data_IF_452454011778
#
_entry.id   IF_452454011778
#
_cell.length_a   1.000
_cell.length_b   1.000
_cell.length_c   1.000
_cell.angle_alpha   90.00
_cell.angle_beta   90.00
_cell.angle_gamma   90.00
#
_symmetry.space_group_name_H-M   'P 1'
#
loop_
_entity.id
_entity.type
_entity.pdbx_description
1 polymer ?
#
# COMPACT_ATOMS: atom_id res chain seq x y z
N UNK A 1 -20.87 6.52 -2.67
CA UNK A 1 -21.07 5.61 -2.70
C UNK A 1 -20.13 4.81 -2.93
N UNK A 2 -18.99 4.29 -3.65
CA UNK A 2 -18.11 3.79 -3.90
C UNK A 2 -16.86 3.97 -2.23
N UNK A 3 -16.94 5.30 -2.29
CA UNK A 3 -15.85 5.81 -1.15
C UNK A 3 -16.32 4.87 0.64
N UNK A 4 -17.79 4.91 0.77
CA UNK A 4 -18.66 4.36 2.09
C UNK A 4 -18.32 3.12 2.05
N UNK A 5 -18.22 2.13 1.06
CA UNK A 5 -17.10 0.89 1.39
C UNK A 5 -16.23 0.41 1.47
N UNK A 6 -15.34 1.87 1.26
CA UNK A 6 -13.93 1.45 1.52
C UNK A 6 -13.64 1.89 2.90
N UNK A 7 -14.13 2.72 3.50
CA UNK A 7 -14.15 3.63 4.70
C UNK A 7 -14.78 2.77 5.58
N UNK A 8 -16.20 1.85 5.70
CA UNK A 8 -16.67 1.00 6.89
C UNK A 8 -15.38 -0.19 6.28
N UNK A 9 -15.10 -0.52 5.75
CA UNK A 9 -13.85 -1.61 6.05
C UNK A 9 -12.78 -1.89 6.79
N UNK A 10 -12.39 -0.27 6.21
CA UNK A 10 -11.06 0.21 7.15
C UNK A 10 -11.94 0.28 8.43
N UNK A 11 -12.57 1.06 9.05
CA UNK A 11 -13.52 0.83 9.76
C UNK A 11 -13.48 -0.54 10.76
N UNK A 12 -13.98 -1.39 10.06
CA UNK A 12 -13.84 -2.91 10.38
C UNK A 12 -12.99 -3.57 11.14
N UNK A 13 -11.81 -3.52 10.26
CA UNK A 13 -10.77 -3.98 10.22
C UNK A 13 -10.20 -3.45 11.58
N UNK A 14 -10.15 -1.86 11.92
CA UNK A 14 -9.27 -1.03 13.19
C UNK A 14 -10.59 -1.50 14.54
N UNK A 15 -11.57 -1.80 14.13
CA UNK A 15 -12.23 -2.89 14.89
C UNK A 15 -11.84 -4.20 15.78
N UNK A 16 -12.11 -4.94 14.38
CA UNK A 16 -11.29 -6.02 14.86
C UNK A 16 -9.58 -6.25 15.35
N UNK A 17 -8.85 -5.58 15.08
CA UNK A 17 -7.13 -5.10 15.39
C UNK A 17 -7.51 -4.83 16.72
N UNK A 18 -8.47 -3.21 17.18
CA UNK A 18 -8.54 -3.12 18.09
C UNK A 18 -8.95 -4.02 19.56
N UNK A 19 -9.47 -4.90 18.94
CA UNK A 19 -10.43 -5.86 20.13
C UNK A 19 -9.49 -6.60 20.58
N UNK A 20 -8.56 -7.10 19.35
CA UNK A 20 -7.55 -8.46 20.00
C UNK A 20 -6.29 -8.16 20.18
N UNK A 21 -6.09 -6.85 19.89
CA UNK A 21 -4.55 -5.96 20.85
C UNK A 21 -5.17 -5.48 21.87
N UNK A 22 -6.56 -5.26 22.49
CA UNK A 22 -7.05 -4.70 23.97
C UNK A 22 -6.36 -3.26 24.12
N UNK A 23 -7.06 -3.00 22.57
CA UNK A 23 -5.93 -1.40 22.47
C UNK A 23 -6.54 -0.03 23.15
N UNK A 24 -5.84 0.07 24.44
CA UNK A 24 -6.31 1.23 25.11
C UNK A 24 -6.42 2.39 24.17
N UNK A 25 -7.24 3.10 24.58
CA UNK A 25 -7.61 4.86 24.36
C UNK A 25 -8.12 4.69 22.55
N UNK A 26 -8.70 3.43 22.06
CA UNK A 26 -8.72 3.10 20.61
C UNK A 26 -9.54 4.22 19.91
N UNK A 27 -10.34 4.91 20.43
CA UNK A 27 -10.98 5.86 19.70
C UNK A 27 -10.50 7.44 19.48
N UNK A 28 -9.64 7.21 20.09
CA UNK A 28 -7.94 8.87 20.17
C UNK A 28 -7.47 7.62 19.10
N UNK A 29 -6.96 6.86 19.32
CA UNK A 29 -5.79 6.36 18.61
C UNK A 29 -6.70 6.42 17.09
N UNK A 30 -7.82 6.10 16.95
CA UNK A 30 -8.26 5.78 15.48
C UNK A 30 -9.04 7.70 15.26
N UNK A 31 -8.87 8.64 15.94
CA UNK A 31 -9.22 10.04 15.69
C UNK A 31 -7.80 10.47 14.73
N UNK A 32 -6.29 10.00 15.72
CA UNK A 32 -5.15 10.38 15.45
C UNK A 32 -4.49 9.89 14.00
N UNK A 33 -5.59 8.73 13.59
CA UNK A 33 -4.97 8.46 11.96
C UNK A 33 -5.56 9.39 11.15
N UNK A 34 -7.28 8.65 11.93
CA UNK A 34 -7.91 9.73 10.66
C UNK A 34 -7.71 11.18 10.07
N UNK A 35 -6.71 11.81 11.37
CA UNK A 35 -6.36 13.36 11.14
C UNK A 35 -6.13 13.37 10.02
N UNK A 36 -4.63 12.81 10.64
CA UNK A 36 -3.25 12.12 9.66
C UNK A 36 -3.24 11.90 8.23
N UNK A 37 -4.70 11.38 7.62
CA UNK A 37 -5.10 10.90 6.47
C UNK A 37 -5.57 11.41 5.42
N UNK A 38 -5.17 12.17 4.15
CA UNK A 38 -5.57 12.60 3.06
C UNK A 38 -6.07 11.39 1.84
N UNK A 39 -7.45 11.40 1.61
CA UNK A 39 -7.38 10.59 0.89
C UNK A 39 -8.13 11.07 -0.50
N UNK A 40 -7.35 11.13 -1.81
CA UNK A 40 -7.67 11.70 -2.78
C UNK A 40 -8.11 10.66 -4.49
N UNK A 41 -8.81 11.13 -4.90
CA UNK A 41 -9.25 10.56 -6.03
C UNK A 41 -8.74 10.53 -7.11
N UNK A 42 -8.21 9.94 -7.93
CA UNK A 42 -7.27 10.30 -9.46
C UNK A 42 -8.48 9.62 -10.43
N UNK A 43 -8.64 10.56 -11.32
CA UNK A 43 -9.50 9.51 -12.50
C UNK A 43 -8.18 8.79 -13.25
N UNK A 44 -8.49 7.24 -13.58
CA UNK A 44 -7.61 6.76 -13.97
C UNK A 44 -7.32 7.10 -15.65
N UNK A 45 -7.98 7.81 -16.27
CA UNK A 45 -8.01 8.19 -17.70
C UNK A 45 -7.01 9.11 -17.50
N UNK A 46 -6.83 10.03 -16.71
CA UNK A 46 -6.07 11.37 -16.95
C UNK A 46 -5.12 11.18 -15.96
N UNK A 47 -4.63 9.92 -15.45
CA UNK A 47 -3.74 9.43 -14.71
C UNK A 47 -2.48 10.20 -15.36
N UNK A 48 -1.57 10.79 -14.51
CA UNK A 48 -0.08 10.51 -15.11
C UNK A 48 0.72 11.42 -13.49
N UNK A 49 1.63 10.80 -13.09
CA UNK A 49 2.59 10.94 -11.93
C UNK A 49 2.87 11.92 -12.15
N UNK A 50 3.16 13.01 -12.85
CA UNK A 50 3.65 14.28 -12.27
C UNK A 50 2.17 15.33 -12.02
N UNK A 51 1.32 14.84 -12.05
CA UNK A 51 0.03 15.79 -11.50
C UNK A 51 -0.17 15.03 -10.26
N UNK A 52 0.11 13.87 -10.00
CA UNK A 52 0.54 13.75 -8.65
C UNK A 52 1.00 14.04 -7.88
N UNK A 53 2.66 13.97 -8.27
CA UNK A 53 3.44 14.91 -7.80
C UNK A 53 3.17 16.44 -7.35
N UNK A 54 2.62 16.94 -8.28
CA UNK A 54 2.03 18.39 -8.31
C UNK A 54 1.55 18.65 -6.58
N UNK A 55 -0.03 17.75 -7.11
CA UNK A 55 -1.02 17.45 -6.05
C UNK A 55 -0.42 17.83 -4.63
N UNK A 56 0.76 16.86 -4.22
CA UNK A 56 1.74 16.38 -2.83
C UNK A 56 2.60 17.37 -3.08
N UNK A 57 3.04 18.23 -3.59
CA UNK A 57 3.53 19.53 -3.24
C UNK A 57 3.17 20.92 -2.84
N UNK A 58 1.65 20.76 -4.08
CA UNK A 58 0.70 21.54 -3.48
C UNK A 58 -0.06 20.86 -1.73
N UNK A 59 0.05 19.94 -1.61
CA UNK A 59 -0.65 19.49 -0.04
C UNK A 59 0.50 20.04 1.01
N UNK A 60 1.48 19.91 0.11
CA UNK A 60 3.29 20.12 1.70
C UNK A 60 3.36 21.37 1.82
N UNK A 61 2.79 22.30 0.62
CA UNK A 61 2.89 23.70 1.07
C UNK A 61 1.71 24.44 1.80
N UNK A 62 0.62 23.65 2.20
CA UNK A 62 -0.76 23.90 2.83
C UNK A 62 0.04 23.40 3.98
N UNK A 63 1.40 22.50 4.11
CA UNK A 63 1.39 21.97 5.71
C UNK A 63 1.02 20.48 5.94
N UNK A 64 0.64 19.72 5.05
CA UNK A 64 0.15 18.31 4.65
C UNK A 64 1.71 17.60 4.27
N UNK A 65 2.44 17.15 4.91
CA UNK A 65 3.93 16.20 4.69
C UNK A 65 3.24 15.35 4.17
N UNK A 66 3.84 14.55 3.62
CA UNK A 66 3.74 13.17 2.98
C UNK A 66 4.39 12.34 3.76
N UNK A 67 4.30 11.47 4.68
CA UNK A 67 5.20 10.26 5.21
C UNK A 67 5.08 8.89 4.40
N UNK A 68 3.97 8.81 3.82
CA UNK A 68 3.68 7.65 3.09
C UNK A 68 2.10 8.00 2.21
N UNK A 69 2.46 7.34 0.91
CA UNK A 69 1.45 7.15 -0.64
C UNK A 69 1.30 5.87 -0.28
N UNK A 70 -0.49 5.81 -0.58
CA UNK A 70 -1.10 4.37 -1.04
C UNK A 70 -1.24 4.41 -1.87
N UNK A 71 -1.16 4.09 -3.02
CA UNK A 71 -2.03 3.96 -4.24
C UNK A 71 -2.27 2.79 -4.65
N UNK A 72 -4.01 2.71 -4.45
CA UNK A 72 -4.87 1.40 -4.13
C UNK A 72 -4.91 1.06 -5.91
N UNK A 73 -4.96 0.32 -6.58
CA UNK A 73 -5.44 -0.34 -7.98
C UNK A 73 -4.88 0.32 -9.31
N UNK A 74 -3.43 1.18 -8.96
CA UNK A 74 -3.00 1.92 -10.71
C UNK A 74 -3.03 0.75 -11.48
N UNK A 75 -3.29 0.61 -12.44
CA UNK A 75 -3.36 -0.08 -14.24
C UNK A 75 -1.66 -0.77 -14.52
N UNK A 76 -1.74 -1.46 -14.72
CA UNK A 76 -0.08 -1.96 -15.66
C UNK A 76 0.57 -1.12 -15.80
N UNK A 77 -1.23 -0.79 -17.08
CA UNK A 77 -0.07 0.45 -18.75
C UNK A 77 0.40 1.22 -17.72
N UNK A 78 -0.57 2.18 -16.97
CA UNK A 78 0.03 2.85 -15.95
C UNK A 78 1.66 2.83 -15.00
N UNK A 79 2.18 1.76 -14.87
CA UNK A 79 3.05 1.34 -13.56
C UNK A 79 4.30 1.17 -14.82
N UNK A 80 4.86 2.13 -15.74
CA UNK A 80 5.98 1.59 -16.18
C UNK A 80 7.54 1.89 -15.77
N UNK A 81 8.58 1.82 -15.98
CA UNK A 81 9.97 1.94 -15.75
C UNK A 81 10.45 3.32 -15.97
N UNK A 82 9.96 4.64 -16.43
CA UNK A 82 9.79 5.94 -16.23
C UNK A 82 9.14 6.17 -14.89
N UNK A 83 7.71 5.75 -14.75
CA UNK A 83 6.65 6.26 -13.74
C UNK A 83 7.47 5.75 -12.84
N UNK A 84 8.18 4.73 -12.64
CA UNK A 84 8.59 3.59 -11.15
C UNK A 84 10.20 5.03 -11.02
N UNK A 85 10.95 5.54 -11.83
CA UNK A 85 11.58 6.26 -11.31
C UNK A 85 11.57 7.66 -10.69
N UNK A 86 10.20 8.22 -11.33
CA UNK A 86 9.73 9.62 -11.07
C UNK A 86 9.10 9.38 -9.53
N UNK A 87 8.28 8.29 -9.42
CA UNK A 87 7.71 7.89 -8.05
C UNK A 87 9.07 7.74 -6.59
N UNK A 88 10.76 6.96 -7.38
CA UNK A 88 11.31 7.09 -6.30
C UNK A 88 12.19 8.44 -6.05
N UNK A 89 12.50 9.21 -7.02
CA UNK A 89 12.90 10.85 -7.17
C UNK A 89 11.95 11.29 -5.87
N UNK A 90 10.55 11.28 -6.31
CA UNK A 90 9.64 11.70 -5.07
C UNK A 90 9.69 11.17 -4.07
N UNK A 91 9.74 9.86 -3.80
CA UNK A 91 9.69 9.16 -2.38
C UNK A 91 10.38 9.58 -1.45
N UNK A 92 12.25 9.99 -2.35
CA UNK A 92 13.88 10.33 -1.64
C UNK A 92 13.29 11.71 -1.77
N UNK A 93 12.95 12.83 -2.46
CA UNK A 93 12.79 13.84 -1.88
C UNK A 93 11.84 14.32 -1.14
N UNK A 94 10.60 13.43 -0.75
CA UNK A 94 9.72 13.69 0.31
C UNK A 94 10.41 12.80 1.61
N UNK A 95 10.89 12.10 1.51
CA UNK A 95 11.68 10.58 2.54
C UNK A 95 10.09 10.36 2.82
N UNK A 96 9.78 10.03 1.84
CA UNK A 96 8.14 9.06 1.97
C UNK A 96 8.25 7.71 1.61
N UNK A 97 7.59 6.98 2.31
CA UNK A 97 7.67 5.57 1.75
C UNK A 97 6.57 5.38 0.45
N UNK A 98 6.09 4.57 -0.60
CA UNK A 98 4.93 4.78 -2.09
C UNK A 98 4.76 3.35 -1.51
N UNK A 99 4.08 2.84 -1.39
CA UNK A 99 2.87 1.37 -1.77
C UNK A 99 2.23 1.37 -2.81
N UNK A 100 2.18 0.36 -3.73
CA UNK A 100 1.39 0.05 -4.97
C UNK A 100 0.58 -1.05 -4.63
N UNK A 101 -0.69 -1.21 -4.81
CA UNK A 101 -1.36 -2.70 -5.02
C UNK A 101 -1.93 -2.79 -5.94
N UNK A 102 -1.67 -4.47 -6.77
CA UNK A 102 -1.71 -4.44 -8.07
C UNK A 102 -2.25 -6.21 -7.95
N UNK A 103 -3.40 -6.29 -8.85
CA UNK A 103 -3.92 -7.89 -8.72
C UNK A 103 -2.95 -8.65 -9.98
N UNK A 104 -2.72 -9.75 -9.49
CA UNK A 104 -2.00 -10.49 -10.35
C UNK A 104 -2.41 -11.97 -10.81
N UNK A 105 -1.97 -12.55 -11.45
CA UNK A 105 -2.04 -13.79 -11.56
C UNK A 105 -0.74 -14.92 -11.15
N UNK A 106 0.18 -14.39 -11.16
CA UNK A 106 2.05 -14.65 -10.65
C UNK A 106 1.78 -15.22 -9.64
N UNK A 107 2.38 -15.68 -8.75
CA UNK A 107 2.97 -16.07 -7.55
C UNK A 107 4.28 -15.77 -7.22
N UNK A 108 5.16 -15.71 -7.80
CA UNK A 108 6.51 -15.56 -7.67
C UNK A 108 7.12 -14.30 -8.19
N UNK A 109 8.32 -13.70 -8.38
CA UNK A 109 8.94 -12.11 -8.51
C UNK A 109 9.06 -12.51 -9.85
N UNK A 110 9.28 -12.96 -10.56
CA UNK A 110 8.88 -13.42 -12.16
C UNK A 110 7.77 -13.30 -13.25
N UNK A 111 6.80 -13.60 -12.27
CA UNK A 111 5.14 -14.14 -12.83
C UNK A 111 4.53 -12.69 -12.26
N UNK A 112 5.02 -11.94 -10.88
CA UNK A 112 3.96 -11.24 -10.28
C UNK A 112 3.73 -9.76 -11.45
N UNK A 113 4.94 -9.47 -11.43
CA UNK A 113 5.09 -8.02 -12.47
C UNK A 113 6.52 -8.01 -13.33
N UNK A 114 6.32 -7.41 -14.62
CA UNK A 114 7.44 -7.16 -14.90
C UNK A 114 8.99 -7.10 -14.39
N UNK A 115 10.03 -7.44 -15.39
CA UNK A 115 11.21 -7.18 -14.64
C UNK A 115 11.75 -5.63 -14.28
N UNK A 116 11.72 -4.79 -15.58
CA UNK A 116 11.24 -3.51 -15.61
C UNK A 116 10.87 -2.59 -14.20
N UNK A 117 9.81 -3.42 -13.60
CA UNK A 117 9.06 -3.08 -12.22
C UNK A 117 10.17 -3.49 -11.28
N UNK A 118 10.04 -4.74 -11.10
CA UNK A 118 10.74 -5.47 -10.23
C UNK A 118 11.70 -5.41 -9.78
N UNK A 119 13.03 -4.95 -10.97
CA UNK A 119 14.53 -4.43 -10.70
C UNK A 119 14.66 -2.98 -10.03
N UNK A 120 13.44 -1.91 -10.11
CA UNK A 120 13.39 -0.76 -9.34
C UNK A 120 12.74 -1.10 -8.04
N UNK A 121 11.60 -1.86 -7.74
CA UNK A 121 11.04 -1.52 -6.69
C UNK A 121 11.91 -2.50 -5.45
N UNK A 122 12.32 -1.67 -4.24
CA UNK A 122 12.98 -1.76 -3.00
C UNK A 122 11.82 -3.07 -2.05
N UNK A 123 10.81 -3.58 -2.52
CA UNK A 123 9.75 -4.38 -1.68
C UNK A 123 8.73 -5.06 -2.61
N UNK A 124 8.87 -6.08 -2.53
CA UNK A 124 7.64 -6.71 -2.99
C UNK A 124 6.82 -7.96 -2.49
N UNK A 125 5.85 -7.56 -2.08
CA UNK A 125 4.81 -8.20 -1.16
C UNK A 125 3.69 -9.02 -1.97
N UNK A 126 3.56 -10.55 -1.76
CA UNK A 126 2.54 -11.29 -2.87
C UNK A 126 1.53 -11.74 -1.68
N UNK A 127 0.37 -11.29 -1.86
CA UNK A 127 -0.99 -11.53 -0.79
C UNK A 127 -2.07 -12.90 -1.83
N UNK A 128 -1.66 -13.46 -1.45
CA UNK A 128 -2.88 -14.80 -1.36
C UNK A 128 -3.91 -15.00 -0.50
N UNK A 129 -5.13 -14.60 -0.95
CA UNK A 129 -6.38 -15.02 -0.08
C UNK A 129 -6.46 -16.57 -0.05
N UNK A 130 -6.73 -17.30 1.04
CA UNK A 130 -7.28 -18.49 1.60
C UNK A 130 -8.27 -18.59 2.38
N UNK A 131 -8.90 -19.70 2.58
CA UNK A 131 -10.19 -19.22 2.67
C UNK A 131 -10.25 -19.04 4.65
N UNK A 132 -9.25 -18.88 5.17
CA UNK A 132 -9.69 -18.67 6.67
C UNK A 132 -8.34 -17.73 7.17
N UNK A 133 -7.44 -17.41 6.16
CA UNK A 133 -6.30 -16.66 6.20
C UNK A 133 -5.64 -15.82 4.80
N UNK A 134 -5.32 -14.82 4.86
CA UNK A 134 -4.24 -14.48 3.76
C UNK A 134 -2.83 -14.98 4.27
N UNK A 135 -1.92 -15.88 2.50
CA UNK A 135 -0.99 -16.04 2.83
C UNK A 135 -0.40 -14.94 2.46
N UNK A 136 0.93 -14.19 2.94
CA UNK A 136 1.45 -13.28 2.77
C UNK A 136 3.24 -13.80 2.34
N UNK A 137 3.91 -13.72 0.91
CA UNK A 137 5.21 -14.17 0.69
C UNK A 137 5.91 -12.67 0.32
N UNK A 138 7.17 -12.48 1.07
CA UNK A 138 7.49 -11.20 0.83
C UNK A 138 8.32 -11.90 -0.34
N UNK A 139 8.66 -11.30 -1.77
CA UNK A 139 9.10 -11.78 -2.68
C UNK A 139 10.72 -11.06 -2.78
N UNK A 140 10.91 -10.08 -2.51
CA UNK A 140 12.20 -8.99 -2.57
C UNK A 140 11.88 -8.11 -1.21
N UNK A 141 13.05 -7.79 -0.46
CA UNK A 141 13.53 -6.51 -0.15
C UNK A 141 14.81 -6.41 -0.34
N UNK A 142 15.07 -4.96 -0.56
CA UNK A 142 16.11 -4.23 -0.71
C UNK A 142 17.49 -4.83 -1.87
N UNK A 143 16.55 -5.68 -2.95
CA UNK A 143 18.05 -6.26 -3.75
C UNK A 143 17.76 -7.83 -3.46
N UNK A 144 17.53 -8.06 -2.17
CA UNK A 144 17.42 -9.60 -1.82
C UNK A 144 16.00 -10.38 -2.21
N UNK A 145 16.05 -11.58 -3.38
CA UNK A 145 15.09 -12.02 -3.47
C UNK A 145 14.95 -13.23 -2.45
N UNK A 146 13.46 -12.91 -1.37
CA UNK A 146 13.01 -13.80 -0.19
C UNK A 146 12.27 -14.73 -0.86
N UNK A 147 12.92 -16.07 -0.38
CA UNK A 147 11.89 -17.35 -0.43
C UNK A 147 11.52 -17.95 0.62
N UNK A 148 10.56 -18.43 1.01
CA UNK A 148 10.14 -19.39 1.72
C UNK A 148 9.70 -18.45 2.81
N UNK A 149 9.18 -16.82 2.68
CA UNK A 149 8.78 -16.39 4.17
C UNK A 149 7.44 -16.86 5.06
N UNK A 150 6.45 -17.29 4.25
CA UNK A 150 5.33 -18.33 4.98
C UNK A 150 4.45 -17.42 5.84
N UNK A 151 4.03 -16.42 5.46
CA UNK A 151 3.46 -15.30 6.98
C UNK A 151 2.47 -15.43 6.44
N UNK A 152 1.55 -15.57 7.24
CA UNK A 152 0.17 -15.64 7.37
C UNK A 152 -0.72 -14.96 8.30
N UNK A 153 -1.54 -13.89 7.70
CA UNK A 153 -2.36 -12.86 8.07
C UNK A 153 -3.56 -13.64 8.44
N UNK A 154 -4.49 -13.19 9.86
CA UNK A 154 -6.00 -13.30 10.23
C UNK A 154 -6.51 -12.28 8.97
N UNK A 155 -7.72 -13.07 8.46
CA UNK A 155 -8.00 -12.41 7.66
C UNK A 155 -9.79 -11.40 7.61
N UNK A 156 -9.61 -11.21 9.18
CA UNK A 156 -10.49 -10.21 9.59
C UNK A 156 -9.58 -9.31 10.61
N UNK A 157 -8.22 -9.57 10.98
CA UNK A 157 -7.64 -8.27 11.64
C UNK A 157 -6.37 -7.46 10.70
N UNK A 158 -5.94 -8.85 9.82
CA UNK A 158 -4.94 -8.33 9.14
C UNK A 158 -3.18 -8.83 9.94
N UNK A 159 -3.14 -9.23 11.09
CA UNK A 159 -2.36 -9.49 11.91
C UNK A 159 -1.94 -10.58 11.49
N UNK A 160 -0.58 -10.77 11.41
CA UNK A 160 0.20 -11.44 11.76
C UNK A 160 -0.24 -12.75 12.37
N UNK A 161 -0.14 -13.97 12.40
CA UNK A 161 -0.72 -15.27 12.85
C UNK A 161 1.07 -14.81 13.80
N UNK A 162 0.77 -15.02 15.56
CA UNK A 162 2.45 -15.48 15.93
C UNK A 162 2.57 -16.82 15.98
N UNK A 163 3.79 -16.96 15.72
CA UNK A 163 4.26 -18.18 15.71
C UNK A 163 4.31 -19.11 17.14
#
# INVERSE_FOLDING_TARGET
>A
QQSDFVMRWYEDIFTEMAKKKNLQLAKDIKSDIVKNRVVLNFNQDTFNISSIVSTLKALEVGGVKTDALIIDGLSKTKLNAEAMDQFKAYAKEAKASIWFSQNTEGETLDTVLPEEITSKADAIVHLTQKPDTIQMEVLKVRGETIKDSNLRLDSKTLLMFEK
#
